data_IF_872848587931
#
_entry.id   IF_872848587931
#
_cell.length_a   1.000
_cell.length_b   1.000
_cell.length_c   1.000
_cell.angle_alpha   90.00
_cell.angle_beta   90.00
_cell.angle_gamma   90.00
#
_symmetry.space_group_name_H-M   'P 1'
#
loop_
_entity.id
_entity.type
_entity.pdbx_description
1 polymer ?
#
# COMPACT_ATOMS: atom_id res chain seq x y z
N UNK A 1 -8.44 33.79 -0.15
CA UNK A 1 -9.53 33.27 -0.86
C UNK A 1 -10.19 31.63 -0.06
N UNK A 2 -10.88 31.48 0.84
CA UNK A 2 -10.89 29.85 1.19
C UNK A 2 -11.87 29.86 -0.36
N UNK A 3 -11.17 28.44 -0.99
CA UNK A 3 -11.94 27.93 -2.19
C UNK A 3 -12.81 27.34 -1.35
N UNK A 4 -13.99 27.19 -1.92
CA UNK A 4 -15.40 26.58 -2.10
C UNK A 4 -14.99 25.04 -1.34
N UNK A 5 -14.67 24.35 0.20
CA UNK A 5 -14.41 22.90 0.08
C UNK A 5 -15.31 22.10 -0.86
N UNK A 6 -14.83 21.75 -2.28
CA UNK A 6 -15.56 20.46 -2.82
C UNK A 6 -15.96 19.07 -2.23
N UNK A 7 -17.28 19.06 -1.43
CA UNK A 7 -17.40 18.11 -0.50
C UNK A 7 -18.23 16.41 -1.30
N UNK A 8 -17.58 15.26 -1.45
CA UNK A 8 -18.40 14.56 -1.73
C UNK A 8 -19.72 14.32 -1.66
N UNK A 9 -21.06 14.37 -2.06
CA UNK A 9 -22.14 14.38 -1.94
C UNK A 9 -23.13 12.99 -0.85
N UNK A 10 -22.11 12.25 -0.90
CA UNK A 10 -22.29 11.04 -0.41
C UNK A 10 -21.74 10.76 0.93
N UNK A 11 -20.37 11.40 1.19
CA UNK A 11 -19.83 10.74 2.46
C UNK A 11 -19.07 12.13 3.41
N UNK A 12 -19.39 13.23 2.80
CA UNK A 12 -19.08 14.71 2.70
C UNK A 12 -17.63 14.94 3.17
N UNK A 13 -16.72 14.01 2.68
CA UNK A 13 -14.96 14.07 1.97
C UNK A 13 -14.63 14.43 1.24
N UNK A 14 -13.69 15.36 1.40
CA UNK A 14 -12.88 16.43 0.83
C UNK A 14 -12.59 15.78 -0.95
N UNK A 15 -12.62 17.06 -1.86
CA UNK A 15 -12.85 17.00 -3.55
C UNK A 15 -11.87 17.45 -3.68
N UNK A 16 -10.53 16.95 -4.71
CA UNK A 16 -10.08 17.04 -5.43
C UNK A 16 -10.88 17.19 -6.93
N UNK A 17 -10.36 18.63 -7.47
CA UNK A 17 -11.04 18.84 -9.14
C UNK A 17 -10.95 18.10 -9.59
N UNK A 18 -12.09 17.22 -10.62
CA UNK A 18 -11.71 16.65 -12.06
C UNK A 18 -11.34 15.26 -10.82
N UNK A 19 -11.30 14.64 -9.62
CA UNK A 19 -11.39 13.50 -9.39
C UNK A 19 -12.93 12.61 -10.27
N UNK A 20 -12.31 11.60 -10.47
CA UNK A 20 -13.96 10.52 -11.52
C UNK A 20 -14.41 9.81 -10.80
N UNK A 21 -13.91 9.70 -8.85
CA UNK A 21 -14.20 9.00 -7.88
C UNK A 21 -14.07 9.17 -7.16
N UNK A 22 -14.77 9.68 -5.73
CA UNK A 22 -14.55 9.91 -4.26
C UNK A 22 -13.86 9.12 -3.73
N UNK A 23 -12.03 9.40 -3.05
CA UNK A 23 -11.09 8.61 -2.86
C UNK A 23 -11.78 8.14 -1.59
N UNK A 24 -12.93 8.08 -0.80
CA UNK A 24 -13.36 7.51 0.69
C UNK A 24 -14.38 6.60 0.38
N UNK A 25 -15.56 6.97 -0.63
CA UNK A 25 -16.45 5.95 -0.80
C UNK A 25 -16.90 5.94 -1.67
N UNK A 26 -15.95 5.76 -2.98
CA UNK A 26 -16.06 5.84 -4.38
C UNK A 26 -17.21 6.03 -5.24
N UNK A 27 -18.18 7.28 -5.00
CA UNK A 27 -18.92 7.60 -5.55
C UNK A 27 -18.26 8.18 -6.96
N UNK A 28 -19.74 7.71 -8.24
CA UNK A 28 -18.29 8.73 -9.33
C UNK A 28 -18.97 10.13 -9.36
N UNK A 29 -18.16 10.46 -9.50
CA UNK A 29 -18.32 12.17 -9.13
C UNK A 29 -18.21 12.65 -11.37
N UNK A 30 -19.10 14.01 -11.32
CA UNK A 30 -19.32 14.75 -12.84
C UNK A 30 -19.06 16.28 -12.24
N UNK A 31 -18.40 16.33 -13.10
CA UNK A 31 -17.87 17.98 -13.36
C UNK A 31 -17.87 18.69 -13.96
N UNK A 32 -19.73 19.73 -14.50
CA UNK A 32 -20.20 20.26 -14.70
C UNK A 32 -20.30 21.21 -14.60
N UNK A 33 -20.28 22.62 -15.47
CA UNK A 33 -20.52 23.29 -15.62
C UNK A 33 -21.38 24.62 -14.52
N UNK A 34 -21.80 23.78 -13.90
CA UNK A 34 -22.70 24.70 -13.07
C UNK A 34 -23.10 26.31 -12.88
N UNK A 35 -21.63 26.97 -13.05
CA UNK A 35 -21.60 28.40 -12.88
C UNK A 35 -21.56 28.98 -14.03
N UNK A 36 -21.66 28.25 -15.07
CA UNK A 36 -21.26 28.77 -16.54
C UNK A 36 -19.81 29.39 -16.74
N UNK A 37 -19.01 28.76 -16.06
CA UNK A 37 -17.34 29.08 -15.93
C UNK A 37 -16.54 29.33 -17.61
N UNK A 38 -16.91 28.40 -18.13
CA UNK A 38 -16.75 27.62 -19.54
C UNK A 38 -17.52 27.81 -20.74
N UNK A 39 -18.87 27.74 -20.12
CA UNK A 39 -19.94 27.73 -21.16
C UNK A 39 -20.06 26.61 -21.67
N UNK A 40 -19.15 25.50 -21.50
CA UNK A 40 -19.44 24.40 -22.25
C UNK A 40 -19.17 23.21 -21.67
N UNK A 41 -19.83 21.79 -21.89
CA UNK A 41 -19.87 20.71 -21.46
C UNK A 41 -19.53 19.70 -22.63
N UNK A 42 -19.09 18.32 -22.44
CA UNK A 42 -18.82 17.42 -23.25
C UNK A 42 -19.93 16.68 -23.01
N UNK A 43 -20.77 16.51 -24.50
CA UNK A 43 -22.24 15.59 -24.57
C UNK A 43 -21.76 14.16 -24.44
N UNK A 44 -20.57 13.66 -24.38
CA UNK A 44 -20.20 12.45 -24.10
C UNK A 44 -20.35 12.01 -22.80
N UNK A 45 -19.65 12.70 -22.07
CA UNK A 45 -19.09 12.29 -20.71
C UNK A 45 -19.51 13.57 -19.43
N UNK A 46 -20.52 14.28 -19.66
CA UNK A 46 -20.93 15.45 -18.86
C UNK A 46 -20.00 16.50 -18.26
N UNK A 47 -18.86 16.26 -18.19
CA UNK A 47 -17.36 16.71 -17.62
C UNK A 47 -17.28 18.50 -18.35
N UNK A 48 -17.17 19.18 -17.84
CA UNK A 48 -17.05 21.05 -18.18
C UNK A 48 -16.02 20.52 -19.51
N UNK A 49 -15.78 21.35 -20.19
CA UNK A 49 -14.30 21.73 -21.09
C UNK A 49 -14.41 23.17 -21.75
N UNK A 50 -13.85 23.55 -22.84
CA UNK A 50 -13.99 24.86 -23.46
C UNK A 50 -14.47 24.78 -24.56
N UNK A 51 -15.39 25.80 -25.31
CA UNK A 51 -16.06 25.51 -26.82
C UNK A 51 -14.82 25.47 -27.48
N UNK A 52 -13.08 26.16 -27.14
CA UNK A 52 -12.13 26.37 -28.24
C UNK A 52 -11.37 24.95 -28.26
N UNK A 53 -12.12 23.68 -27.42
CA UNK A 53 -11.65 22.34 -27.46
C UNK A 53 -11.67 21.45 -28.72
N UNK A 54 -10.91 20.89 -29.91
CA UNK A 54 -11.21 19.78 -30.37
C UNK A 54 -11.88 18.50 -29.79
N UNK A 55 -11.08 18.10 -29.06
CA UNK A 55 -11.36 17.06 -27.83
C UNK A 55 -11.99 16.99 -26.69
N UNK A 56 -12.48 16.10 -26.16
CA UNK A 56 -13.02 16.07 -25.18
C UNK A 56 -11.28 15.84 -24.24
N UNK A 57 -11.04 16.56 -22.69
CA UNK A 57 -9.62 16.34 -22.31
C UNK A 57 -9.96 14.60 -21.38
N UNK A 58 -11.15 14.81 -20.93
CA UNK A 58 -11.30 13.94 -20.38
C UNK A 58 -11.67 12.29 -20.74
N UNK A 59 -12.28 12.16 -22.07
CA UNK A 59 -12.52 10.88 -22.38
C UNK A 59 -12.35 11.12 -23.79
N UNK A 60 -11.68 11.59 -24.13
CA UNK A 60 -10.54 11.57 -25.66
C UNK A 60 -11.64 11.80 -26.82
N UNK A 61 -12.96 11.64 -26.62
CA UNK A 61 -13.75 11.98 -27.83
C UNK A 61 -13.28 13.35 -28.46
N UNK A 62 -13.80 13.11 -29.92
CA UNK A 62 -14.07 14.48 -30.63
C UNK A 62 -15.14 15.04 -30.45
N UNK A 63 -14.99 16.30 -30.31
CA UNK A 63 -16.18 17.16 -29.78
C UNK A 63 -16.44 18.98 -30.85
N UNK A 64 -15.77 18.61 -31.80
CA UNK A 64 -15.05 19.28 -32.39
C UNK A 64 -16.64 20.23 -32.91
N UNK A 65 -16.73 21.54 -32.80
CA UNK A 65 -18.10 22.19 -33.39
C UNK A 65 -17.41 23.37 -33.88
N UNK A 66 -18.35 24.45 -34.52
CA UNK A 66 -18.03 25.72 -35.37
C UNK A 66 -16.85 26.76 -34.64
N UNK A 67 -17.19 26.31 -33.16
CA UNK A 67 -16.20 27.40 -32.46
C UNK A 67 -14.96 26.76 -31.97
N UNK A 68 -14.56 25.41 -32.08
CA UNK A 68 -13.60 25.36 -31.55
C UNK A 68 -12.46 25.48 -32.63
N UNK A 69 -11.25 25.80 -31.93
CA UNK A 69 -9.89 26.16 -32.59
C UNK A 69 -9.37 24.90 -33.16
N UNK A 70 -9.39 24.66 -34.03
CA UNK A 70 -7.83 23.83 -34.93
C UNK A 70 -6.70 24.00 -34.12
N UNK A 71 -6.07 25.15 -33.97
CA UNK A 71 -4.72 25.89 -33.15
C UNK A 71 -4.63 25.66 -31.80
N UNK A 72 -3.47 25.15 -31.36
CA UNK A 72 -3.37 25.56 -29.53
C UNK A 72 -3.65 26.92 -29.62
N UNK A 73 -4.93 27.44 -28.04
CA UNK A 73 -4.86 28.38 -28.10
C UNK A 73 -3.61 28.83 -26.38
N UNK A 74 -4.29 29.97 -25.91
CA UNK A 74 -3.68 30.30 -24.59
C UNK A 74 -4.75 29.09 -23.63
N UNK A 75 -4.61 29.34 -22.30
CA UNK A 75 -5.50 28.43 -21.76
C UNK A 75 -7.27 29.05 -21.73
N UNK A 76 -7.94 28.47 -21.44
CA UNK A 76 -9.44 29.83 -21.35
C UNK A 76 -10.01 29.55 -20.45
N UNK A 77 -11.28 30.50 -20.12
CA UNK A 77 -11.42 30.55 -19.11
C UNK A 77 -11.97 29.09 -17.90
N UNK A 78 -11.39 28.99 -16.53
CA UNK A 78 -11.75 27.96 -16.27
C UNK A 78 -10.22 26.89 -16.27
N UNK A 79 -9.81 26.84 -16.94
CA UNK A 79 -8.48 26.06 -17.30
C UNK A 79 -7.29 27.13 -16.99
N UNK A 80 -6.21 26.25 -16.48
CA UNK A 80 -4.69 26.38 -16.65
C UNK A 80 -4.04 25.25 -16.68
N UNK A 81 -3.35 25.73 -17.64
CA UNK A 81 -2.48 25.10 -18.33
C UNK A 81 -0.98 24.71 -17.86
N UNK A 82 -0.69 23.20 -17.56
CA UNK A 82 0.56 23.32 -16.63
C UNK A 82 1.67 22.87 -17.52
N UNK A 83 1.45 22.33 -18.55
CA UNK A 83 2.54 21.97 -19.68
C UNK A 83 2.41 21.83 -21.29
N UNK A 84 3.14 21.67 -22.16
CA UNK A 84 2.77 21.54 -23.48
C UNK A 84 2.41 19.95 -23.69
N UNK A 85 1.40 19.61 -25.22
CA UNK A 85 1.05 18.49 -25.18
C UNK A 85 2.67 18.04 -25.35
N UNK A 86 2.94 16.48 -25.04
CA UNK A 86 4.09 15.54 -24.56
C UNK A 86 4.27 15.09 -26.17
N UNK A 87 2.90 15.25 -27.29
CA UNK A 87 3.10 14.91 -28.70
C UNK A 87 3.56 15.71 -29.71
N UNK A 88 4.16 16.93 -29.76
CA UNK A 88 4.04 18.00 -30.42
C UNK A 88 3.35 18.58 -30.72
N UNK A 89 2.01 18.65 -31.02
CA UNK A 89 1.20 19.50 -31.20
C UNK A 89 1.12 20.88 -30.42
N UNK A 90 1.79 21.06 -29.70
CA UNK A 90 1.70 22.68 -29.68
C UNK A 90 0.98 22.75 -28.07
N UNK A 91 -0.12 21.83 -28.29
CA UNK A 91 -1.85 22.02 -27.74
C UNK A 91 -1.28 22.60 -25.87
N UNK A 92 -1.51 23.28 -24.86
CA UNK A 92 -1.50 23.21 -23.62
C UNK A 92 -2.18 22.24 -22.82
N UNK A 93 -1.53 21.55 -21.80
CA UNK A 93 -2.21 20.66 -20.99
C UNK A 93 -2.53 20.77 -19.81
N UNK A 94 -3.66 20.48 -18.65
CA UNK A 94 -3.79 20.76 -16.97
C UNK A 94 -3.87 19.38 -16.61
N UNK A 95 -3.29 19.33 -15.55
CA UNK A 95 -3.22 18.13 -14.84
C UNK A 95 -4.96 18.04 -14.13
N UNK A 96 -5.85 17.18 -14.18
CA UNK A 96 -4.97 15.81 -14.26
C UNK A 96 -5.45 15.00 -15.91
N UNK A 97 -5.98 16.18 -16.88
CA UNK A 97 -6.36 15.55 -18.01
C UNK A 97 -5.41 14.38 -18.79
N UNK A 98 -6.62 13.54 -19.12
CA UNK A 98 -5.69 12.10 -19.83
C UNK A 98 -5.53 12.65 -21.11
N UNK A 99 -6.29 13.37 -21.96
CA UNK A 99 -5.88 13.23 -23.56
C UNK A 99 -5.88 14.86 -23.74
N UNK A 100 -4.55 14.99 -24.87
CA UNK A 100 -4.66 16.78 -25.08
C UNK A 100 -6.22 17.04 -25.66
N UNK A 101 -6.48 18.35 -25.54
CA UNK A 101 -8.03 18.56 -26.29
C UNK A 101 -7.43 19.20 -27.65
N UNK A 102 -6.40 19.18 -27.85
CA UNK A 102 -6.21 19.72 -29.27
C UNK A 102 -5.77 18.56 -30.03
N UNK A 103 -5.34 17.60 -29.95
CA UNK A 103 -5.13 16.81 -30.91
C UNK A 103 -5.48 15.38 -30.09
N UNK A 104 -6.18 15.15 -29.21
CA UNK A 104 -6.78 13.80 -28.96
C UNK A 104 -5.49 12.64 -28.32
N UNK A 105 -4.52 13.08 -28.16
CA UNK A 105 -3.76 11.87 -27.96
C UNK A 105 -3.78 11.96 -26.18
N UNK A 106 -3.08 10.50 -26.00
CA UNK A 106 -3.28 10.27 -24.29
C UNK A 106 -2.42 11.35 -23.88
N UNK A 107 -2.62 11.55 -22.34
CA UNK A 107 -1.27 12.74 -21.80
C UNK A 107 -0.79 11.39 -20.26
N UNK A 108 -0.12 11.52 -20.20
CA UNK A 108 1.04 10.76 -18.98
C UNK A 108 1.36 12.04 -17.82
N UNK A 109 0.88 11.68 -16.54
CA UNK A 109 1.72 12.74 -15.78
C UNK A 109 2.39 11.84 -14.78
N UNK A 110 3.02 12.42 -14.01
CA UNK A 110 3.98 12.05 -13.10
C UNK A 110 3.15 12.86 -11.77
N UNK A 111 3.36 11.85 -10.74
CA UNK A 111 2.87 11.81 -9.58
C UNK A 111 3.28 12.35 -8.42
N UNK A 112 4.53 13.42 -8.19
CA UNK A 112 5.51 13.68 -7.60
C UNK A 112 4.57 14.18 -5.90
N UNK A 113 3.90 14.17 -6.07
CA UNK A 113 2.65 14.63 -4.77
C UNK A 113 2.28 13.84 -3.97
N UNK A 114 1.81 13.02 -4.78
CA UNK A 114 1.64 11.60 -4.27
C UNK A 114 2.35 11.09 -3.68
N UNK A 115 1.75 9.90 -2.13
CA UNK A 115 2.55 9.29 -1.61
C UNK A 115 3.11 7.78 -2.35
N UNK A 116 1.79 7.33 -2.96
CA UNK A 116 1.93 6.61 -3.80
C UNK A 116 1.19 6.00 -5.05
N UNK A 117 0.92 5.13 -5.84
CA UNK A 117 0.89 4.70 -7.00
C UNK A 117 -0.47 3.63 -6.82
N UNK A 118 -1.73 3.96 -7.64
CA UNK A 118 -2.84 2.79 -7.57
C UNK A 118 -1.98 1.42 -8.23
N UNK A 119 -2.37 0.55 -7.64
CA UNK A 119 -1.88 -0.61 -8.10
C UNK A 119 -3.16 -1.49 -9.16
N UNK A 120 -3.70 -0.56 -9.49
CA UNK A 120 -4.72 -0.89 -10.99
C UNK A 120 -4.63 -0.08 -12.16
N UNK A 121 -4.34 1.38 -11.50
CA UNK A 121 -4.41 2.07 -12.93
C UNK A 121 -2.95 2.61 -13.01
N UNK A 122 -2.16 2.51 -11.65
CA UNK A 122 -0.62 3.21 -12.09
C UNK A 122 -0.47 5.23 -12.18
N UNK A 123 -1.65 5.82 -11.18
CA UNK A 123 -1.82 6.95 -11.02
C UNK A 123 -1.84 7.25 -9.23
N UNK A 124 -1.58 8.17 -9.67
CA UNK A 124 -1.11 9.00 -7.96
C UNK A 124 -2.31 8.60 -6.83
N UNK A 125 -1.54 8.38 -5.85
CA UNK A 125 -2.83 8.00 -4.94
C UNK A 125 -2.21 8.27 -3.35
N UNK A 126 -2.94 8.88 -2.30
CA UNK A 126 -2.38 8.75 -1.10
C UNK A 126 -2.36 7.89 -0.07
N UNK A 127 -1.95 7.38 1.32
CA UNK A 127 -1.74 6.28 1.80
C UNK A 127 -3.47 5.83 2.28
N UNK A 128 -4.14 7.29 2.77
CA UNK A 128 -5.16 7.07 3.64
C UNK A 128 -6.39 7.25 2.60
N UNK A 129 -6.26 7.54 1.44
CA UNK A 129 -7.25 6.93 0.53
C UNK A 129 -7.65 5.79 0.54
N UNK A 130 -9.06 4.79 0.42
CA UNK A 130 -9.37 4.29 0.55
C UNK A 130 -9.80 3.63 -0.87
N UNK A 131 -10.42 4.41 -2.09
CA UNK A 131 -10.74 4.25 -3.10
C UNK A 131 -9.79 5.22 -4.03
N UNK A 132 -9.30 4.63 -5.26
CA UNK A 132 -8.80 5.34 -6.58
C UNK A 132 -9.31 6.44 -7.03
N UNK A 133 -9.36 7.81 -7.07
CA UNK A 133 -10.21 8.59 -7.20
C UNK A 133 -10.23 8.93 -8.57
N UNK A 134 -9.22 7.95 -9.46
CA UNK A 134 -9.31 7.98 -11.31
C UNK A 134 -9.59 6.71 -11.75
N UNK A 135 -9.88 5.61 -11.02
CA UNK A 135 -10.54 4.26 -11.65
C UNK A 135 -11.47 3.70 -11.10
N UNK A 136 -11.89 3.92 -9.57
CA UNK A 136 -13.20 3.83 -8.60
C UNK A 136 -12.15 2.44 -7.79
N UNK A 137 -11.31 1.86 -8.12
CA UNK A 137 -10.82 0.94 -7.17
C UNK A 137 -10.36 0.94 -6.05
N UNK A 138 -9.95 0.17 -5.00
CA UNK A 138 -9.34 -0.09 -4.02
C UNK A 138 -7.61 0.45 -4.32
N UNK A 139 -7.61 1.71 -3.97
CA UNK A 139 -6.49 2.45 -3.80
C UNK A 139 -5.35 1.89 -3.27
N UNK A 140 -5.72 1.08 -1.96
CA UNK A 140 -4.70 0.45 -1.40
C UNK A 140 -3.63 -1.09 -2.19
N UNK A 141 -5.00 -1.64 -2.91
CA UNK A 141 -4.48 -3.33 -3.51
C UNK A 141 -5.03 -4.21 -2.43
N UNK A 142 -5.23 -4.25 -0.98
CA UNK A 142 -5.87 -4.52 -0.54
C UNK A 142 -6.98 -6.01 -0.91
N UNK A 143 -7.76 -5.48 -2.03
CA UNK A 143 -8.67 -6.59 -2.72
C UNK A 143 -7.67 -7.56 -3.51
N UNK A 144 -6.33 -7.08 -3.85
CA UNK A 144 -5.64 -8.05 -5.20
C UNK A 144 -5.23 -9.31 -4.02
N UNK A 145 -4.76 -8.67 -2.53
CA UNK A 145 -4.60 -10.01 -1.42
C UNK A 145 -5.29 -10.32 -0.46
N UNK A 146 -6.78 -10.00 -0.82
CA UNK A 146 -7.89 -10.43 -0.21
C UNK A 146 -7.56 -11.77 1.09
N UNK A 147 -7.22 -13.36 0.16
CA UNK A 147 -6.95 -14.40 0.42
C UNK A 147 -6.08 -14.09 1.56
N UNK A 148 -4.90 -13.68 1.57
CA UNK A 148 -3.90 -13.44 2.33
C UNK A 148 -3.77 -12.92 3.81
N UNK A 149 -4.61 -11.38 3.53
CA UNK A 149 -5.34 -10.92 4.58
C UNK A 149 -6.48 -11.75 5.72
N UNK A 150 -7.41 -12.60 4.52
CA UNK A 150 -8.12 -13.27 5.72
C UNK A 150 -7.63 -14.06 6.25
N UNK A 151 -6.37 -15.09 5.47
CA UNK A 151 -5.58 -16.01 6.70
C UNK A 151 -4.55 -15.04 7.74
N UNK A 152 -4.14 -14.24 7.59
CA UNK A 152 -3.69 -13.05 8.75
C UNK A 152 -4.44 -13.11 9.63
N UNK A 153 -5.43 -12.45 9.49
CA UNK A 153 -6.44 -11.61 10.18
C UNK A 153 -6.90 -13.16 11.20
N UNK A 154 -7.66 -14.40 10.45
CA UNK A 154 -7.24 -15.53 11.47
C UNK A 154 -6.46 -16.10 12.11
N UNK A 155 -5.27 -16.16 12.13
CA UNK A 155 -4.07 -16.41 13.07
C UNK A 155 -3.63 -15.33 13.83
N UNK A 156 -4.08 -14.18 13.10
CA UNK A 156 -4.06 -12.93 15.15
C UNK A 156 -4.79 -13.36 15.88
N UNK A 157 -6.15 -13.65 15.63
CA UNK A 157 -7.66 -14.29 16.32
C UNK A 157 -7.28 -15.28 17.43
N UNK A 158 -6.71 -16.34 16.50
CA UNK A 158 -5.67 -17.75 17.12
C UNK A 158 -4.30 -17.35 17.74
N UNK A 159 -3.43 -16.69 17.39
CA UNK A 159 -2.16 -15.82 18.03
C UNK A 159 -3.30 -15.30 19.45
N UNK A 160 -4.60 -14.41 19.47
CA UNK A 160 -5.11 -13.41 20.35
C UNK A 160 -4.37 -12.15 20.66
N UNK A 161 -3.69 -12.52 19.01
CA UNK A 161 -2.99 -11.05 19.33
C UNK A 161 -3.77 -9.68 18.73
N UNK A 162 -3.94 -8.52 19.81
CA UNK A 162 -4.55 -7.77 18.89
C UNK A 162 -4.44 -6.95 17.57
N UNK A 163 -5.59 -6.42 16.80
CA UNK A 163 -5.69 -5.88 15.53
C UNK A 163 -5.45 -4.81 16.02
N UNK A 164 -4.60 -3.79 15.51
CA UNK A 164 -4.06 -2.30 16.02
C UNK A 164 -4.73 -1.44 15.24
N UNK A 165 -5.38 -1.94 14.03
CA UNK A 165 -6.00 -1.65 12.94
C UNK A 165 -5.00 -1.00 11.89
N UNK A 166 -4.39 -2.01 11.93
CA UNK A 166 -2.95 -1.89 10.38
C UNK A 166 -4.04 -1.54 9.11
N UNK A 167 -2.89 -0.68 8.34
CA UNK A 167 -3.38 -0.18 6.89
C UNK A 167 -2.23 -1.65 5.91
N UNK A 168 -2.47 -2.33 5.60
CA UNK A 168 -1.34 -2.83 4.21
C UNK A 168 -1.78 -2.29 2.95
N UNK A 169 -0.52 -1.65 2.52
CA UNK A 169 -0.51 -1.00 1.47
C UNK A 169 0.77 -1.98 0.19
N UNK A 170 -0.44 -2.37 -0.99
CA UNK A 170 1.15 -2.36 -2.10
C UNK A 170 1.26 -1.25 -2.76
N UNK A 171 2.97 -1.60 -3.03
CA UNK A 171 3.76 -0.42 -2.77
C UNK A 171 4.69 -0.81 -3.91
N UNK A 172 4.99 0.02 -5.41
CA UNK A 172 6.74 -0.12 -5.68
C UNK A 172 7.79 0.00 -4.64
N UNK A 173 8.90 -1.13 -4.49
CA UNK A 173 9.84 -0.98 -3.96
C UNK A 173 10.40 -1.91 -2.86
N UNK A 174 10.50 -2.25 -1.83
CA UNK A 174 10.28 -3.34 -0.97
C UNK A 174 9.47 -3.22 0.31
N UNK A 175 9.49 -4.28 0.93
CA UNK A 175 8.20 -4.53 1.98
C UNK A 175 9.01 -3.99 3.07
N UNK A 176 7.82 -3.27 4.47
CA UNK A 176 8.70 -3.68 5.05
C UNK A 176 7.82 -2.12 6.22
N UNK A 177 8.11 -1.96 7.19
CA UNK A 177 7.17 -1.17 8.38
C UNK A 177 8.30 -0.28 8.87
N UNK A 178 7.79 1.09 8.88
CA UNK A 178 8.88 1.92 9.54
C UNK A 178 8.17 2.30 10.98
N UNK A 179 9.30 3.03 11.75
CA UNK A 179 8.76 3.69 13.24
C UNK A 179 8.40 4.44 13.25
N UNK A 180 7.93 5.50 12.12
CA UNK A 180 7.14 6.66 12.08
C UNK A 180 5.44 6.30 11.61
N UNK A 181 5.67 5.50 10.95
CA UNK A 181 4.27 4.68 10.58
C UNK A 181 3.90 3.42 11.60
N UNK A 182 4.20 2.81 12.31
CA UNK A 182 4.14 1.41 12.50
C UNK A 182 2.85 0.92 12.56
N UNK A 183 2.03 1.35 11.98
CA UNK A 183 0.36 0.86 11.39
C UNK A 183 0.25 0.70 10.01
N UNK A 184 0.98 1.16 9.13
CA UNK A 184 1.53 1.22 7.95
C UNK A 184 2.27 -0.75 7.32
N UNK A 185 1.98 -1.09 7.16
CA UNK A 185 2.24 -2.59 6.22
C UNK A 185 2.47 -2.69 4.77
N UNK A 186 3.67 -2.01 4.00
CA UNK A 186 4.06 -2.28 2.98
C UNK A 186 4.49 -3.56 2.49
N UNK A 187 4.06 -3.69 1.20
CA UNK A 187 4.26 -5.13 0.29
C UNK A 187 4.22 -5.15 -0.86
N UNK A 188 5.76 -5.36 -1.51
CA UNK A 188 6.49 -4.64 -2.76
C UNK A 188 4.90 -5.83 -3.30
N UNK A 189 4.76 -4.60 -4.61
CA UNK A 189 3.53 -4.91 -5.59
C UNK A 189 4.26 -6.08 -6.26
N UNK A 190 5.18 -5.92 -6.91
CA UNK A 190 5.28 -7.04 -7.58
C UNK A 190 5.20 -8.58 -7.59
N UNK A 191 5.07 -8.52 -6.11
CA UNK A 191 4.37 -10.12 -5.60
C UNK A 191 3.23 -10.42 -6.45
N UNK A 192 2.54 -9.57 -6.17
CA UNK A 192 0.77 -9.40 -6.68
C UNK A 192 0.53 -9.11 -8.59
N UNK A 193 1.09 -8.49 -8.53
CA UNK A 193 0.83 -7.72 -10.18
C UNK A 193 1.99 -7.64 -11.06
N UNK A 194 3.15 -8.34 -10.65
CA UNK A 194 3.82 -8.72 -11.65
C UNK A 194 3.15 -9.71 -12.66
N UNK A 195 4.21 -10.19 -14.07
CA UNK A 195 3.80 -11.41 -14.55
C UNK A 195 3.44 -12.44 -14.45
N UNK A 196 2.97 -12.49 -13.04
CA UNK A 196 2.75 -14.34 -12.67
C UNK A 196 0.87 -13.53 -12.67
N UNK A 197 0.45 -14.85 -13.06
CA UNK A 197 -1.30 -14.88 -12.91
C UNK A 197 -1.47 -14.72 -11.70
N UNK A 198 -2.56 -14.58 -11.10
CA UNK A 198 -3.11 -14.52 -9.99
C UNK A 198 -3.21 -15.84 -9.13
N UNK A 199 -3.64 -16.85 -10.20
CA UNK A 199 -3.52 -18.34 -9.43
C UNK A 199 -1.96 -18.76 -9.40
N UNK A 200 -1.33 -17.87 -9.90
CA UNK A 200 0.56 -18.54 -9.39
C UNK A 200 1.44 -17.37 -8.11
N UNK A 201 0.41 -17.11 -7.49
CA UNK A 201 0.47 -16.17 -6.04
C UNK A 201 0.03 -16.95 -4.90
N UNK A 202 1.44 -17.51 -4.55
CA UNK A 202 1.99 -18.11 -3.46
C UNK A 202 1.65 -17.70 -2.25
N UNK A 203 0.01 -17.54 -1.60
CA UNK A 203 -0.42 -17.01 -0.79
C UNK A 203 0.08 -17.25 0.36
N UNK A 204 0.76 -18.54 0.68
CA UNK A 204 1.30 -18.35 1.90
C UNK A 204 2.75 -17.79 2.03
N UNK A 205 3.62 -17.39 1.35
CA UNK A 205 4.35 -16.62 1.04
C UNK A 205 3.90 -15.28 1.14
N UNK A 206 2.73 -14.97 0.72
CA UNK A 206 2.43 -13.28 1.14
C UNK A 206 1.75 -13.36 2.82
N UNK A 207 1.24 -14.37 2.59
CA UNK A 207 0.82 -14.16 4.43
C UNK A 207 1.69 -14.62 5.06
N UNK A 208 3.34 -15.19 5.18
CA UNK A 208 4.00 -15.12 6.00
C UNK A 208 4.70 -13.46 5.84
N UNK A 209 4.93 -13.18 4.83
CA UNK A 209 5.75 -11.59 4.52
C UNK A 209 4.79 -10.72 5.58
N UNK A 210 3.27 -10.87 5.47
CA UNK A 210 2.58 -10.08 5.81
C UNK A 210 2.57 -10.03 7.71
N UNK A 211 2.80 -11.44 7.85
CA UNK A 211 3.06 -11.45 9.45
C UNK A 211 4.50 -11.03 9.92
N UNK A 212 5.57 -11.29 8.74
CA UNK A 212 6.42 -10.97 9.75
C UNK A 212 6.91 -9.43 9.53
N UNK A 213 6.20 -8.87 8.38
CA UNK A 213 6.29 -6.92 8.77
C UNK A 213 4.99 -7.09 9.75
N UNK A 214 3.93 -7.75 10.22
CA UNK A 214 3.42 -7.43 12.00
C UNK A 214 3.81 -7.54 12.52
N UNK A 215 5.43 -8.52 12.87
CA UNK A 215 5.88 -8.32 13.49
C UNK A 215 7.06 -7.28 14.03
N UNK A 216 7.37 -6.48 13.24
CA UNK A 216 8.38 -5.33 13.23
C UNK A 216 7.04 -4.18 13.67
N UNK A 217 5.70 -4.17 12.87
CA UNK A 217 5.22 -3.20 13.77
C UNK A 217 4.56 -3.96 15.30
N UNK A 218 4.17 -4.81 15.17
CA UNK A 218 4.31 -5.18 17.06
C UNK A 218 5.30 -4.61 17.79
N UNK A 219 7.07 -5.19 17.24
CA UNK A 219 7.42 -4.37 18.23
C UNK A 219 7.45 -2.43 18.28
N UNK A 220 7.58 -1.93 17.40
CA UNK A 220 7.52 -0.67 17.46
C UNK A 220 6.60 -0.17 18.56
N UNK A 221 5.20 -0.07 18.39
CA UNK A 221 4.39 -0.25 19.20
C UNK A 221 4.57 -0.33 20.48
N UNK A 222 5.37 -1.67 20.74
CA UNK A 222 6.08 -2.08 22.10
C UNK A 222 7.28 -1.85 22.31
N UNK A 223 7.74 -0.76 21.79
CA UNK A 223 9.34 -0.67 21.73
C UNK A 223 10.05 -0.32 23.36
N UNK A 224 9.35 -0.05 24.55
CA UNK A 224 9.82 -0.73 25.73
C UNK A 224 10.31 -1.85 26.11
N UNK A 225 9.44 -3.03 25.50
CA UNK A 225 10.16 -4.18 25.53
C UNK A 225 11.23 -4.27 25.07
N UNK A 226 11.48 -3.86 24.22
CA UNK A 226 13.18 -3.99 23.78
C UNK A 226 14.24 -3.90 24.79
N UNK A 227 13.98 -2.95 25.60
CA UNK A 227 15.21 -2.56 27.03
C UNK A 227 14.75 -3.25 27.75
N UNK A 228 14.04 -4.09 27.96
CA UNK A 228 13.69 -5.36 28.86
C UNK A 228 14.98 -6.11 29.31
N UNK A 229 15.50 -6.42 30.05
CA UNK A 229 16.91 -7.67 30.54
C UNK A 229 15.98 -9.15 29.58
N UNK A 230 15.08 -9.55 29.90
CA UNK A 230 14.30 -10.61 29.21
C UNK A 230 14.74 -10.44 27.55
N UNK A 231 14.25 -9.89 27.11
CA UNK A 231 14.45 -9.09 25.45
C UNK A 231 15.50 -9.63 25.23
N UNK A 232 16.49 -8.66 25.65
CA UNK A 232 18.00 -8.65 25.43
C UNK A 232 18.70 -9.69 25.69
N UNK A 233 18.69 -10.81 26.57
CA UNK A 233 18.86 -11.95 26.24
C UNK A 233 18.43 -13.25 25.55
N UNK A 234 17.08 -12.94 24.93
CA UNK A 234 16.38 -13.64 23.95
C UNK A 234 16.88 -13.26 22.96
N UNK A 235 17.16 -11.73 22.33
CA UNK A 235 16.91 -11.36 21.23
C UNK A 235 18.21 -10.87 20.45
N UNK A 236 18.70 -9.98 21.95
CA UNK A 236 20.16 -9.45 21.65
C UNK A 236 19.64 -7.72 21.75
N UNK A 237 20.60 -6.99 21.93
CA UNK A 237 20.38 -5.60 21.79
C UNK A 237 19.96 -4.84 20.31
N UNK A 238 19.07 -4.74 20.80
CA UNK A 238 18.51 -3.84 19.06
C UNK A 238 19.00 -2.36 18.73
N UNK A 239 19.69 -1.62 19.73
CA UNK A 239 20.77 -0.28 19.74
C UNK A 239 21.79 -0.81 19.08
N UNK A 240 22.03 -1.95 19.05
CA UNK A 240 24.01 -2.28 18.32
C UNK A 240 23.50 -2.60 17.21
N UNK A 241 24.69 -1.77 16.46
CA UNK A 241 24.85 -1.92 14.57
C UNK A 241 25.40 -3.37 14.78
N UNK A 242 24.67 -4.58 13.77
CA UNK A 242 24.98 -5.83 13.74
C UNK A 242 25.36 -5.55 11.92
N UNK A 243 26.36 -6.07 11.54
CA UNK A 243 26.70 -7.06 10.01
C UNK A 243 25.85 -7.42 9.62
N UNK A 244 25.06 -6.76 8.43
CA UNK A 244 24.31 -7.48 7.99
C UNK A 244 24.89 -8.42 6.78
N UNK A 245 24.79 -9.45 7.33
CA UNK A 245 25.18 -10.39 5.81
C UNK A 245 24.24 -10.44 5.01
N UNK A 246 24.73 -9.99 3.35
CA UNK A 246 24.08 -9.62 2.18
C UNK A 246 22.73 -9.85 2.16
N UNK A 247 21.84 -8.48 1.97
CA UNK A 247 20.30 -9.10 1.36
C UNK A 247 20.11 -9.95 0.15
N UNK A 248 20.62 -11.33 0.82
CA UNK A 248 19.48 -12.05 0.28
C UNK A 248 17.96 -11.76 0.40
N UNK A 249 17.34 -12.01 -0.17
CA UNK A 249 15.89 -12.24 -0.50
C UNK A 249 15.32 -12.97 0.66
N UNK A 250 14.60 -12.72 1.10
CA UNK A 250 13.91 -13.88 1.95
C UNK A 250 13.54 -14.85 1.24
N UNK A 251 12.94 -16.06 0.72
CA UNK A 251 12.50 -17.55 0.82
C UNK A 251 11.88 -17.46 1.26
N UNK A 252 10.46 -16.99 1.12
CA UNK A 252 9.30 -17.66 2.46
C UNK A 252 8.63 -18.17 1.78
N UNK A 253 9.01 -19.13 0.40
CA UNK A 253 8.71 -20.53 -0.22
C UNK A 253 9.40 -21.56 0.18
N UNK A 254 10.59 -21.53 1.04
CA UNK A 254 11.49 -22.32 1.79
C UNK A 254 10.54 -22.15 3.55
N UNK A 255 9.88 -22.67 3.65
CA UNK A 255 8.50 -22.71 4.61
C UNK A 255 9.13 -23.24 5.87
N UNK A 256 10.78 -23.73 5.88
CA UNK A 256 11.19 -24.27 6.47
C UNK A 256 11.61 -23.90 7.92
N UNK A 257 11.57 -24.04 9.23
CA UNK A 257 12.86 -23.60 10.70
C UNK A 257 14.23 -23.89 9.61
N UNK A 258 15.02 -22.86 9.47
CA UNK A 258 16.60 -23.75 9.27
C UNK A 258 16.95 -25.03 9.83
N UNK A 259 18.02 -25.51 9.20
CA UNK A 259 18.58 -26.93 10.25
C UNK A 259 20.51 -25.64 10.40
N UNK A 260 20.55 -24.65 9.48
CA UNK A 260 21.85 -24.26 9.67
C UNK A 260 22.48 -23.67 10.42
N UNK A 261 21.31 -23.15 10.88
CA UNK A 261 21.79 -21.96 12.03
C UNK A 261 20.81 -22.47 13.52
N UNK A 262 21.60 -22.73 14.75
CA UNK A 262 21.11 -23.49 15.65
C UNK A 262 20.19 -22.74 16.70
N UNK A 263 20.44 -21.20 16.70
CA UNK A 263 19.92 -20.56 17.48
C UNK A 263 19.09 -19.48 17.15
N UNK A 264 18.16 -19.47 15.77
CA UNK A 264 17.76 -19.08 14.60
C UNK A 264 16.72 -19.89 14.17
N UNK A 265 15.31 -18.94 14.16
CA UNK A 265 14.25 -19.88 13.35
C UNK A 265 14.50 -20.07 11.98
N UNK A 266 15.23 -18.81 10.86
CA UNK A 266 15.59 -18.92 10.26
C UNK A 266 16.94 -18.36 9.75
N UNK A 267 17.62 -18.42 8.48
CA UNK A 267 18.58 -17.80 8.32
C UNK A 267 18.64 -16.03 8.04
N UNK A 268 17.11 -15.80 8.00
CA UNK A 268 17.24 -14.19 7.69
C UNK A 268 17.08 -13.28 9.54
N UNK A 269 16.84 -14.38 10.31
CA UNK A 269 16.63 -13.64 12.01
C UNK A 269 17.76 -13.70 12.21
N UNK A 270 18.67 -14.14 11.69
CA UNK A 270 20.33 -14.02 12.51
C UNK A 270 20.89 -12.96 11.76
N UNK A 271 20.33 -11.71 11.09
CA UNK A 271 20.72 -10.75 10.42
C UNK A 271 20.29 -9.67 11.42
N UNK A 272 19.35 -9.26 12.50
CA UNK A 272 19.37 -8.56 13.12
C UNK A 272 18.47 -8.57 13.96
N UNK A 273 18.55 -8.03 15.69
CA UNK A 273 17.67 -8.72 16.80
C UNK A 273 16.19 -8.54 16.28
N UNK A 274 15.70 -7.19 15.36
CA UNK A 274 14.62 -7.05 14.93
C UNK A 274 14.07 -7.98 13.81
N UNK A 275 15.03 -8.54 12.64
CA UNK A 275 14.17 -9.51 12.06
C UNK A 275 14.11 -11.34 12.85
N UNK A 276 14.89 -11.26 13.60
CA UNK A 276 14.63 -12.10 15.08
C UNK A 276 13.80 -12.25 15.73
N UNK A 277 13.20 -10.70 15.92
CA UNK A 277 11.76 -10.69 16.42
C UNK A 277 10.65 -10.73 15.57
N UNK A 278 10.72 -10.44 14.72
CA UNK A 278 9.93 -10.28 13.24
C UNK A 278 9.41 -11.46 12.77
N UNK A 279 10.74 -12.65 12.55
CA UNK A 279 10.61 -14.53 12.14
C UNK A 279 9.89 -14.23 13.27
N UNK A 280 10.92 -14.54 14.58
CA UNK A 280 9.97 -15.55 15.63
C UNK A 280 8.34 -14.95 15.93
N UNK A 281 8.06 -14.16 15.95
CA UNK A 281 6.29 -13.38 15.71
C UNK A 281 6.10 -14.34 14.84
N UNK A 282 6.70 -14.42 13.32
CA UNK A 282 5.96 -14.88 12.32
C UNK A 282 5.52 -16.32 12.95
N UNK A 283 6.28 -17.19 13.12
CA UNK A 283 6.10 -18.19 13.43
C UNK A 283 5.18 -18.60 14.83
N UNK A 284 5.51 -17.72 15.29
CA UNK A 284 4.83 -17.94 16.99
C UNK A 284 3.13 -17.50 16.26
N UNK A 285 2.64 -16.69 15.48
CA UNK A 285 1.11 -16.83 15.16
C UNK A 285 0.99 -17.64 14.50
N UNK A 286 1.80 -17.77 13.37
CA UNK A 286 1.51 -18.54 12.38
C UNK A 286 1.20 -20.51 12.89
N UNK A 287 1.65 -20.57 13.40
CA UNK A 287 1.71 -22.04 14.50
C UNK A 287 1.15 -21.92 15.47
N UNK A 288 0.47 -20.82 16.28
CA UNK A 288 0.36 -20.83 17.17
C UNK A 288 -0.75 -21.79 18.25
N UNK A 289 -1.67 -22.27 17.61
CA UNK A 289 -2.30 -23.23 17.71
C UNK A 289 -1.78 -24.87 17.66
N UNK A 290 -0.48 -24.87 17.23
CA UNK A 290 0.20 -25.93 17.17
C UNK A 290 1.66 -25.78 17.64
N UNK A 291 2.08 -25.52 18.46
CA UNK A 291 3.18 -25.01 19.17
C UNK A 291 3.92 -26.40 19.59
N UNK A 292 3.02 -27.38 19.93
CA UNK A 292 3.69 -29.11 19.90
C UNK A 292 4.64 -28.95 18.81
N UNK A 293 3.68 -29.26 17.69
CA UNK A 293 4.11 -29.41 16.15
C UNK A 293 5.54 -28.91 15.62
N UNK A 294 5.71 -27.39 16.32
CA UNK A 294 6.40 -26.18 15.59
C UNK A 294 7.79 -26.90 16.46
N UNK A 295 7.36 -27.06 17.71
CA UNK A 295 8.77 -27.48 18.84
C UNK A 295 9.13 -29.16 18.49
N UNK A 296 8.65 -29.86 18.25
CA UNK A 296 8.80 -30.99 17.82
C UNK A 296 10.05 -30.50 16.50
N UNK A 297 9.27 -30.16 15.67
CA UNK A 297 10.10 -29.35 14.31
C UNK A 297 11.38 -28.65 15.05
N UNK A 298 11.41 -28.04 16.00
CA UNK A 298 12.77 -28.06 16.10
C UNK A 298 13.44 -28.67 16.70
N UNK A 299 13.52 -29.83 17.27
CA UNK A 299 13.88 -30.58 17.98
C UNK A 299 14.50 -31.26 17.03
N UNK A 300 13.68 -31.80 16.21
CA UNK A 300 14.40 -32.76 14.75
C UNK A 300 15.38 -32.20 13.55
N UNK A 301 15.23 -30.92 13.85
CA UNK A 301 15.57 -29.59 13.34
C UNK A 301 17.21 -29.17 14.22
N UNK A 302 17.68 -29.96 15.36
CA UNK A 302 18.80 -29.49 16.34
C UNK A 302 18.69 -28.25 16.55
N UNK A 303 17.69 -27.26 16.99
CA UNK A 303 17.61 -26.04 17.56
C UNK A 303 18.24 -26.22 18.64
N UNK A 304 19.29 -25.14 18.99
CA UNK A 304 19.45 -25.00 20.50
C UNK A 304 18.48 -24.50 21.48
N UNK A 305 18.35 -24.20 22.52
CA UNK A 305 17.56 -23.88 23.41
C UNK A 305 17.62 -21.98 23.24
N UNK A 306 18.12 -21.44 22.84
CA UNK A 306 17.86 -19.86 22.46
C UNK A 306 16.40 -19.40 21.95
N UNK A 307 16.41 -20.94 20.65
CA UNK A 307 15.02 -20.49 20.03
C UNK A 307 13.56 -20.68 20.61
N UNK A 308 13.98 -21.95 21.74
CA UNK A 308 12.84 -22.33 22.84
C UNK A 308 12.47 -20.75 23.69
N UNK A 309 13.62 -20.10 24.39
CA UNK A 309 13.89 -18.81 25.29
C UNK A 309 12.89 -17.67 24.33
N UNK A 310 13.00 -17.70 23.22
CA UNK A 310 12.63 -16.16 22.12
C UNK A 310 10.83 -16.87 22.36
N UNK A 311 10.51 -17.68 21.71
CA UNK A 311 8.86 -18.35 22.06
C UNK A 311 8.08 -18.01 23.60
N UNK A 312 9.38 -18.16 24.75
CA UNK A 312 8.35 -18.24 25.61
C UNK A 312 8.72 -16.78 26.02
N UNK A 313 9.70 -15.84 25.87
CA UNK A 313 9.88 -14.54 26.14
C UNK A 313 8.47 -13.61 25.27
N UNK A 314 8.35 -13.66 23.74
CA UNK A 314 7.51 -13.49 23.32
C UNK A 314 5.75 -13.86 23.92
N UNK A 315 5.87 -15.26 24.25
CA UNK A 315 4.44 -15.86 24.67
C UNK A 315 3.61 -14.46 26.09
N UNK A 316 5.15 -14.67 26.69
CA UNK A 316 4.78 -14.22 28.23
C UNK A 316 4.26 -12.53 28.10
N UNK A 317 4.94 -12.03 26.84
CA UNK A 317 4.63 -10.70 27.04
C UNK A 317 3.33 -10.59 26.41
N UNK A 318 3.31 -11.55 25.39
CA UNK A 318 1.83 -11.30 24.74
C UNK A 318 0.67 -11.14 25.68
N UNK A 319 0.81 -12.46 26.58
CA UNK A 319 -0.14 -12.49 27.76
C UNK A 319 0.10 -11.43 28.64
N UNK A 320 0.60 -10.83 29.07
CA UNK A 320 0.79 -9.33 30.06
C UNK A 320 0.11 -8.39 29.95
N UNK A 321 0.17 -8.11 28.24
CA UNK A 321 -0.64 -7.21 27.55
C UNK A 321 -1.95 -7.58 27.94
N UNK A 322 -2.74 -8.29 28.20
CA UNK A 322 -3.69 -8.41 28.28
C UNK A 322 -4.74 -8.16 29.54
N UNK A 323 -4.04 -7.96 30.75
CA UNK A 323 -4.16 -7.79 31.61
C UNK A 323 -4.75 -8.66 32.60
N UNK A 324 -4.15 -10.36 32.52
CA UNK A 324 -5.20 -11.41 33.51
C UNK A 324 -4.82 -10.38 35.08
N UNK A 325 -6.26 -10.07 35.37
CA UNK A 325 -6.64 -10.57 36.91
C UNK A 325 -7.42 -12.12 36.10
#
# INVERSE_FOLDING_TARGET
MPTPELRCPTCAAELERFWAHCSNCGRRLEWRDTTKQTGAECYYCGWVVSDSFSFCPWCGRDITDPDSSPEPLKAPKGFSYHRRCRWGCGGGVMYPMRFCPWCGRPQKWHYWEFQNVCPHCSKGVNDWMDVCPWCGEDATGRDLIRQALRRVRQLLVVGRVKDWNYRVLLRPGVSGVTHRTPKVIEIERRYVTGKRRRDEISWNMLTGLILHELGHSFLYHNWSFTRTGRFRRAFGEVRKVYRVADSKWVDFERRGVTTTLPDYVTAYAATHPQEDFAETFRFYVARRGRLRELFAEFGRKRKGVPVFEKFLVLHDFIRSLRGWR
#
